data_IF_240114976768
#
_entry.id   IF_240114976768
#
_cell.length_a   1.000
_cell.length_b   1.000
_cell.length_c   1.000
_cell.angle_alpha   90.00
_cell.angle_beta   90.00
_cell.angle_gamma   90.00
#
_symmetry.space_group_name_H-M   'P 1'
#
loop_
_entity.id
_entity.type
_entity.pdbx_description
1 polymer ?
#
# COMPACT_ATOMS: atom_id res chain seq x y z
N UNK A 1 -27.05 -9.26 0.63
CA UNK A 1 -25.99 -9.79 -0.15
C UNK A 1 -25.15 -10.97 -1.01
N UNK A 2 -25.64 -11.15 -2.13
CA UNK A 2 -25.28 -12.83 -2.45
C UNK A 2 -24.12 -12.24 -2.93
N UNK A 3 -22.86 -13.81 -2.87
CA UNK A 3 -21.69 -13.56 -2.88
C UNK A 3 -21.58 -13.61 -4.26
N UNK A 4 -22.16 -14.76 -4.94
CA UNK A 4 -21.81 -14.99 -6.38
C UNK A 4 -22.53 -13.60 -7.40
N UNK A 5 -23.23 -12.74 -7.09
CA UNK A 5 -23.75 -11.46 -7.57
C UNK A 5 -22.43 -10.65 -7.59
N UNK A 6 -21.90 -10.16 -6.20
CA UNK A 6 -20.48 -9.64 -5.94
C UNK A 6 -19.31 -9.87 -6.19
N UNK A 7 -18.84 -11.07 -6.89
CA UNK A 7 -18.19 -11.61 -7.92
C UNK A 7 -17.90 -11.52 -9.19
N UNK A 8 -19.19 -11.02 -9.54
CA UNK A 8 -19.26 -10.96 -11.10
C UNK A 8 -18.79 -8.99 -11.63
N UNK A 9 -17.89 -8.50 -12.07
CA UNK A 9 -17.28 -7.72 -11.61
C UNK A 9 -18.07 -6.30 -12.29
N UNK A 10 -19.11 -6.68 -13.32
CA UNK A 10 -20.38 -6.10 -13.87
C UNK A 10 -21.12 -5.18 -12.75
N UNK A 11 -20.79 -5.63 -11.36
CA UNK A 11 -22.10 -5.24 -10.67
C UNK A 11 -20.97 -4.57 -9.56
N UNK A 12 -19.44 -4.57 -9.76
CA UNK A 12 -18.65 -3.76 -8.72
C UNK A 12 -18.36 -2.65 -9.61
N UNK A 13 -18.27 -1.58 -8.94
CA UNK A 13 -17.52 -0.25 -9.39
C UNK A 13 -16.44 0.36 -8.63
N UNK A 14 -14.92 0.21 -9.00
CA UNK A 14 -13.60 0.78 -8.32
C UNK A 14 -13.81 2.52 -7.93
N UNK A 15 -13.81 2.57 -6.94
CA UNK A 15 -14.14 4.30 -6.65
C UNK A 15 -12.88 4.33 -6.05
N UNK A 16 -11.90 5.57 -6.28
CA UNK A 16 -11.09 6.77 -5.61
C UNK A 16 -11.68 7.03 -4.84
N UNK A 17 -11.71 6.98 -3.04
CA UNK A 17 -11.94 8.04 -2.17
C UNK A 17 -12.47 9.40 -2.03
N UNK A 18 -11.36 10.22 -2.47
CA UNK A 18 -10.44 11.07 -2.84
C UNK A 18 -11.43 11.54 -4.10
N UNK A 19 -11.71 11.06 -5.04
CA UNK A 19 -13.05 11.51 -6.22
C UNK A 19 -14.58 11.59 -5.93
N UNK A 20 -14.84 10.37 -5.33
CA UNK A 20 -15.98 9.84 -5.40
C UNK A 20 -16.88 10.03 -4.05
N UNK A 21 -16.15 9.97 -2.69
CA UNK A 21 -17.31 9.96 -1.35
C UNK A 21 -17.72 11.19 -1.23
N UNK A 22 -17.16 12.33 -1.44
CA UNK A 22 -17.89 13.50 -1.30
C UNK A 22 -19.02 14.09 -1.97
N UNK A 23 -19.18 13.36 -3.34
CA UNK A 23 -20.88 13.77 -4.52
C UNK A 23 -21.44 12.60 -4.06
N UNK A 24 -21.19 11.28 -3.48
CA UNK A 24 -22.01 10.46 -3.19
C UNK A 24 -22.49 10.78 -2.11
N UNK A 25 -21.82 11.15 -1.04
CA UNK A 25 -22.71 11.66 -0.05
C UNK A 25 -23.57 12.72 0.32
N UNK A 26 -23.10 13.56 -0.81
CA UNK A 26 -24.33 14.74 -1.42
C UNK A 26 -25.55 14.26 -1.81
N UNK A 27 -25.74 13.11 -2.76
CA UNK A 27 -26.28 12.74 -3.20
C UNK A 27 -27.10 11.62 -2.66
N UNK A 28 -25.95 11.02 -1.61
CA UNK A 28 -27.50 9.72 -0.93
C UNK A 28 -27.80 10.57 0.58
N UNK A 29 -27.48 11.59 0.60
CA UNK A 29 -27.94 12.50 1.82
C UNK A 29 -27.21 12.26 3.08
N UNK A 30 -26.07 11.42 3.25
CA UNK A 30 -25.24 11.07 4.54
C UNK A 30 -24.08 12.41 4.63
N UNK A 31 -24.26 12.60 5.84
CA UNK A 31 -23.65 14.00 6.48
C UNK A 31 -22.47 13.22 6.82
N UNK A 32 -21.29 13.59 6.36
CA UNK A 32 -19.96 13.55 7.01
C UNK A 32 -19.48 11.89 6.59
N UNK A 33 -19.76 11.31 4.95
CA UNK A 33 -19.84 10.59 4.95
C UNK A 33 -17.79 9.82 4.86
N UNK A 34 -17.63 10.39 4.56
CA UNK A 34 -16.04 10.44 4.49
C UNK A 34 -15.62 10.12 5.40
N UNK A 35 -15.86 10.88 6.96
CA UNK A 35 -15.24 10.27 8.18
C UNK A 35 -15.91 8.81 8.70
N UNK A 36 -16.89 8.94 8.29
CA UNK A 36 -17.92 7.31 9.06
C UNK A 36 -17.20 6.33 7.93
N UNK A 37 -16.40 6.60 6.60
CA UNK A 37 -16.21 5.41 5.83
C UNK A 37 -14.79 5.30 6.76
N UNK A 38 -14.03 6.50 6.90
CA UNK A 38 -12.69 6.18 7.62
C UNK A 38 -12.64 5.66 8.72
N UNK A 39 -13.74 6.04 9.99
CA UNK A 39 -14.22 5.66 11.24
C UNK A 39 -14.29 3.85 11.28
N UNK A 40 -15.16 3.28 10.01
CA UNK A 40 -15.17 1.71 9.63
C UNK A 40 -13.92 1.27 9.17
N UNK A 41 -13.26 1.90 8.56
CA UNK A 41 -11.91 1.50 8.08
C UNK A 41 -11.28 1.05 8.88
N UNK A 42 -10.94 2.24 9.67
CA UNK A 42 -10.03 1.64 11.02
C UNK A 42 -10.35 0.42 12.33
N UNK A 43 -11.76 0.95 12.45
CA UNK A 43 -12.94 -0.28 13.26
C UNK A 43 -13.68 -1.22 12.77
N UNK A 44 -13.22 -1.99 11.83
CA UNK A 44 -14.26 -2.64 10.97
C UNK A 44 -15.22 -3.71 11.90
N UNK A 45 -16.21 -4.18 11.57
CA UNK A 45 -17.08 -5.10 12.01
C UNK A 45 -17.44 -5.91 11.15
N UNK A 46 -17.46 -7.38 11.51
CA UNK A 46 -18.28 -8.14 10.85
C UNK A 46 -19.61 -8.28 10.18
N UNK A 47 -20.08 -8.04 10.59
CA UNK A 47 -21.82 -7.23 10.35
C UNK A 47 -21.56 -6.16 9.13
N UNK A 48 -20.93 -5.39 9.29
CA UNK A 48 -20.54 -3.97 8.62
C UNK A 48 -21.69 -3.00 9.29
N UNK A 49 -21.85 -1.61 9.23
CA UNK A 49 -22.40 -0.54 9.58
C UNK A 49 -23.47 -0.64 8.39
N UNK A 50 -24.86 0.00 8.32
CA UNK A 50 -25.56 0.44 7.61
C UNK A 50 -25.74 2.42 8.17
N UNK A 51 -25.97 2.60 7.31
CA UNK A 51 -26.12 4.40 7.67
C UNK A 51 -27.28 4.54 6.53
N UNK A 52 -28.20 5.83 7.00
CA UNK A 52 -29.22 6.37 6.42
C UNK A 52 -28.87 7.35 6.15
N UNK A 53 -29.19 7.73 4.97
CA UNK A 53 -29.77 9.52 4.51
C UNK A 53 -30.98 10.34 4.17
N UNK A 54 -30.91 11.27 3.94
CA UNK A 54 -32.08 11.95 4.77
C UNK A 54 -33.51 11.14 3.92
N UNK A 55 -33.36 10.42 2.65
CA UNK A 55 -34.78 9.77 1.98
C UNK A 55 -34.73 8.43 2.05
N UNK A 56 -35.49 7.73 1.65
CA UNK A 56 -35.27 6.17 1.75
C UNK A 56 -33.81 5.70 1.21
N UNK A 57 -33.05 6.40 1.56
CA UNK A 57 -31.44 5.75 0.86
C UNK A 57 -30.94 5.26 1.94
N UNK A 58 -30.37 3.86 2.14
CA UNK A 58 -29.61 3.58 2.70
C UNK A 58 -28.34 2.51 2.14
N UNK A 59 -27.49 2.80 2.78
CA UNK A 59 -26.35 2.14 1.99
C UNK A 59 -25.28 1.27 3.32
N UNK A 60 -25.09 0.30 3.39
CA UNK A 60 -23.80 -0.66 4.26
C UNK A 60 -22.98 -0.48 3.99
N UNK A 61 -21.83 -0.25 4.91
CA UNK A 61 -20.66 -0.32 4.77
C UNK A 61 -19.87 -1.88 5.13
N UNK A 62 -19.14 -2.21 4.17
CA UNK A 62 -18.76 -3.80 4.87
C UNK A 62 -17.40 -3.90 4.14
N UNK A 63 -16.70 -4.88 4.47
CA UNK A 63 -15.26 -5.53 4.04
C UNK A 63 -15.32 -7.33 3.78
N UNK A 64 -15.66 -7.06 2.53
CA UNK A 64 -16.14 -8.75 1.89
C UNK A 64 -15.74 -9.51 2.64
N UNK A 65 -14.29 -9.74 2.96
CA UNK A 65 -13.30 -10.97 3.34
C UNK A 65 -13.73 -11.21 4.87
N UNK A 66 -14.32 -10.11 5.64
CA UNK A 66 -14.88 -10.07 6.85
C UNK A 66 -16.21 -11.04 7.11
N UNK A 67 -16.83 -10.87 5.91
CA UNK A 67 -18.31 -11.26 6.17
C UNK A 67 -18.55 -12.63 5.41
N UNK A 68 -17.52 -12.82 4.68
CA UNK A 68 -17.71 -14.14 3.82
C UNK A 68 -16.04 -14.77 3.92
N UNK A 69 -16.79 -16.16 4.10
CA UNK A 69 -15.83 -17.20 4.30
C UNK A 69 -14.75 -17.42 3.06
N UNK A 70 -15.11 -16.37 1.87
CA UNK A 70 -14.01 -16.84 0.64
C UNK A 70 -13.36 -15.52 0.17
N UNK A 71 -12.73 -15.11 -0.35
CA UNK A 71 -11.81 -14.26 -0.58
C UNK A 71 -12.45 -13.74 -1.67
N UNK A 72 -12.86 -12.25 -1.99
CA UNK A 72 -13.41 -11.61 -3.53
C UNK A 72 -11.69 -10.46 -3.60
N UNK A 73 -12.17 -10.58 -4.80
CA UNK A 73 -10.74 -9.31 -5.44
C UNK A 73 -11.55 -8.04 -4.93
N UNK A 74 -10.00 -7.38 -4.05
CA UNK A 74 -10.15 -6.28 -3.41
C UNK A 74 -11.25 -6.26 -1.78
N UNK A 75 -11.71 -7.75 -1.99
CA UNK A 75 -12.57 -7.94 -0.62
C UNK A 75 -11.69 -7.46 0.95
N UNK A 76 -10.67 -7.45 1.05
CA UNK A 76 -10.05 -6.50 2.18
C UNK A 76 -10.57 -4.87 2.67
N UNK A 77 -11.13 -4.30 1.40
CA UNK A 77 -11.41 -2.92 1.51
C UNK A 77 -12.43 -2.80 1.75
N UNK A 78 -12.72 -1.46 2.09
CA UNK A 78 -14.58 -1.12 2.50
C UNK A 78 -15.27 -1.18 0.90
N UNK A 79 -16.49 -1.78 1.23
CA UNK A 79 -17.53 -1.74 0.04
C UNK A 79 -18.82 -1.01 0.58
N UNK A 80 -19.40 -0.14 0.11
CA UNK A 80 -20.55 0.40 -0.15
C UNK A 80 -22.09 -0.56 -0.91
N UNK A 81 -22.78 -1.00 0.10
CA UNK A 81 -23.52 -2.02 -0.58
C UNK A 81 -25.48 -1.00 -0.83
N UNK A 82 -25.86 -1.04 -1.83
CA UNK A 82 -27.34 0.02 -1.69
C UNK A 82 -28.60 -0.95 -2.06
N UNK A 83 -27.77 -2.48 -2.17
CA UNK A 83 -28.70 -3.42 -2.72
C UNK A 83 -28.35 -4.19 -3.87
N UNK A 84 -29.02 -5.18 -4.43
CA UNK A 84 -28.59 -5.88 -5.77
C UNK A 84 -29.54 -5.05 -7.22
N UNK A 85 -30.03 -4.45 -7.09
CA UNK A 85 -30.53 -2.86 -7.67
C UNK A 85 -29.98 -2.04 -8.30
N UNK A 86 -28.58 -2.03 -7.41
CA UNK A 86 -27.92 -1.05 -7.74
C UNK A 86 -26.24 -1.55 -7.63
N UNK A 87 -25.68 -0.72 -8.68
CA UNK A 87 -24.32 -1.00 -8.28
C UNK A 87 -23.31 -0.98 -6.93
N UNK A 88 -22.33 -2.07 -6.96
CA UNK A 88 -21.60 -2.25 -5.28
C UNK A 88 -20.58 -1.45 -5.69
N UNK A 89 -20.28 -0.42 -4.54
CA UNK A 89 -18.95 0.04 -4.57
C UNK A 89 -17.63 0.05 -3.71
N UNK A 90 -16.38 -0.54 -4.72
CA UNK A 90 -15.12 -0.48 -4.04
C UNK A 90 -14.65 0.06 -3.41
N UNK A 91 -14.28 0.65 -2.68
CA UNK A 91 -13.56 1.67 -1.69
C UNK A 91 -11.93 1.48 -2.36
N UNK A 92 -10.92 2.72 -2.52
CA UNK A 92 -9.56 2.23 -2.63
C UNK A 92 -8.97 3.77 -2.18
N UNK A 93 -7.74 3.63 -1.60
CA UNK A 93 -7.15 4.78 -1.11
C UNK A 93 -7.84 5.42 0.22
N UNK A 94 -8.07 5.25 1.15
CA UNK A 94 -8.93 5.27 2.03
C UNK A 94 -8.17 5.89 2.87
N UNK A 95 -6.50 6.01 3.28
CA UNK A 95 -5.88 5.98 4.15
C UNK A 95 -4.39 6.31 3.65
N UNK A 96 -4.35 6.77 2.25
CA UNK A 96 -2.93 6.62 1.74
C UNK A 96 -2.49 8.31 2.13
N UNK A 97 -3.35 9.04 2.91
CA UNK A 97 -2.35 10.55 3.29
C UNK A 97 -2.87 11.03 4.37
N UNK A 98 -2.94 10.04 5.42
CA UNK A 98 -2.61 10.44 6.69
C UNK A 98 -2.68 9.40 7.94
N UNK A 99 -2.27 8.62 7.43
CA UNK A 99 -1.67 7.50 9.02
C UNK A 99 -0.13 7.70 9.29
N UNK A 100 0.65 8.00 8.43
CA UNK A 100 1.88 8.14 8.38
C UNK A 100 2.61 9.45 8.70
N UNK A 101 2.17 10.88 8.18
CA UNK A 101 2.12 11.56 8.31
C UNK A 101 3.80 12.38 9.15
N UNK A 102 3.94 11.52 9.92
CA UNK A 102 5.18 11.67 11.33
C UNK A 102 5.74 10.57 11.35
N UNK A 103 5.38 9.37 10.92
CA UNK A 103 6.20 7.86 10.76
C UNK A 103 7.70 7.80 10.22
N UNK A 104 8.53 7.79 10.84
CA UNK A 104 10.31 7.78 10.20
C UNK A 104 10.81 6.62 10.78
N UNK A 105 10.30 5.49 11.51
CA UNK A 105 11.26 4.32 12.07
C UNK A 105 11.20 3.59 11.05
N UNK A 106 9.69 3.39 10.50
CA UNK A 106 10.08 2.46 9.25
C UNK A 106 11.14 2.63 8.04
N UNK A 107 12.11 3.62 7.77
CA UNK A 107 12.91 4.12 7.25
C UNK A 107 14.39 3.66 7.27
N UNK A 108 14.13 2.92 8.53
CA UNK A 108 15.35 2.09 9.24
C UNK A 108 15.05 0.85 9.97
N UNK A 109 15.92 -0.31 9.94
CA UNK A 109 15.84 -1.51 10.87
C UNK A 109 16.98 -1.62 10.63
N UNK A 110 17.52 -2.85 12.12
CA UNK A 110 18.50 -3.47 12.13
C UNK A 110 18.38 -4.59 12.81
N UNK A 111 18.84 -5.42 12.04
CA UNK A 111 18.52 -6.92 12.48
C UNK A 111 19.97 -7.45 13.18
N UNK A 112 20.25 -7.19 14.42
CA UNK A 112 21.82 -7.05 15.46
C UNK A 112 21.97 -8.73 15.49
N UNK A 113 20.58 -9.92 15.56
CA UNK A 113 20.49 -10.58 15.57
C UNK A 113 21.07 -11.89 14.66
N UNK A 114 21.05 -11.14 13.76
CA UNK A 114 21.21 -11.60 11.92
C UNK A 114 22.62 -12.68 12.07
N UNK A 115 22.84 -14.52 11.86
CA UNK A 115 23.54 -14.87 11.64
C UNK A 115 25.00 -14.45 10.82
N UNK A 116 24.87 -13.38 9.91
CA UNK A 116 25.78 -12.70 9.15
C UNK A 116 26.07 -11.43 9.58
N UNK A 117 25.47 -11.16 10.77
CA UNK A 117 25.86 -9.75 11.43
C UNK A 117 27.32 -9.91 12.42
N UNK A 118 28.34 -8.93 12.15
CA UNK A 118 28.03 -7.82 11.40
C UNK A 118 28.32 -8.34 9.85
N UNK A 119 27.72 -8.22 8.88
CA UNK A 119 27.49 -8.56 7.69
C UNK A 119 28.98 -7.67 6.50
N UNK A 120 29.46 -6.83 6.97
CA UNK A 120 30.74 -6.06 6.49
C UNK A 120 31.70 -6.04 7.02
N UNK A 121 33.04 -5.61 6.95
CA UNK A 121 34.19 -5.80 8.22
C UNK A 121 33.97 -4.00 8.89
N UNK A 122 33.30 -3.14 8.16
CA UNK A 122 33.44 -1.86 9.08
C UNK A 122 32.18 -1.37 8.85
N UNK A 123 31.17 -1.79 9.40
CA UNK A 123 30.01 -2.08 10.12
C UNK A 123 29.60 -0.94 11.51
N UNK A 124 29.00 0.28 11.07
CA UNK A 124 28.61 1.30 12.37
C UNK A 124 27.38 0.41 12.61
N UNK A 125 27.31 -0.67 13.53
CA UNK A 125 26.09 -1.26 14.37
C UNK A 125 25.12 -0.09 14.34
N UNK A 126 25.31 1.15 15.06
CA UNK A 126 24.43 1.84 15.28
C UNK A 126 23.35 2.32 14.06
N UNK A 127 24.24 2.66 12.93
CA UNK A 127 23.57 3.25 11.90
C UNK A 127 23.54 2.59 10.97
N UNK A 128 23.38 0.79 11.22
CA UNK A 128 23.74 -0.38 9.81
C UNK A 128 22.21 -0.46 9.51
N UNK A 129 21.31 -0.14 8.49
CA UNK A 129 19.93 -0.30 8.24
C UNK A 129 20.51 -1.43 7.15
N UNK A 130 19.41 -2.56 7.65
CA UNK A 130 19.12 -3.99 7.42
C UNK A 130 18.38 -3.89 6.19
N UNK A 131 17.47 -3.00 6.17
CA UNK A 131 16.08 -2.71 4.94
C UNK A 131 16.54 -3.06 4.02
N UNK A 132 17.48 -2.85 2.98
CA UNK A 132 17.91 -3.20 1.75
C UNK A 132 18.95 -4.33 1.64
N UNK A 133 19.02 -4.96 2.48
CA UNK A 133 20.08 -6.07 2.60
C UNK A 133 20.09 -7.10 1.33
N UNK A 134 18.95 -7.03 0.45
CA UNK A 134 18.69 -7.10 -0.66
C UNK A 134 19.10 -5.59 -1.61
N UNK A 135 19.53 -5.52 -2.63
CA UNK A 135 19.96 -3.94 -3.08
C UNK A 135 18.75 -4.02 -4.09
N UNK A 136 17.80 -2.95 -4.08
CA UNK A 136 16.86 -2.72 -5.01
C UNK A 136 17.19 -2.46 -6.28
N UNK A 137 18.80 -1.83 -6.19
CA UNK A 137 19.04 -0.98 -7.11
C UNK A 137 20.18 -1.86 -7.76
N UNK A 138 20.33 -3.01 -7.55
CA UNK A 138 20.94 -3.72 -8.57
C UNK A 138 20.69 -4.35 -9.93
N UNK A 139 19.39 -4.12 -10.76
CA UNK A 139 18.98 -4.20 -11.81
C UNK A 139 19.32 -2.72 -12.23
N UNK A 140 19.67 -1.58 -11.60
CA UNK A 140 20.36 -0.36 -13.06
C UNK A 140 21.68 -0.38 -13.10
N UNK A 141 22.51 -1.63 -13.17
CA UNK A 141 23.67 -1.87 -13.35
C UNK A 141 24.58 -0.96 -13.33
N UNK A 142 25.55 -0.27 -13.80
CA UNK A 142 26.75 0.47 -13.47
C UNK A 142 25.95 1.98 -12.97
N UNK A 143 24.10 1.85 -13.57
CA UNK A 143 23.93 3.89 -13.14
C UNK A 143 23.18 3.51 -11.42
N UNK A 144 23.46 2.74 -10.71
CA UNK A 144 22.48 2.49 -9.65
C UNK A 144 23.66 3.25 -8.76
N UNK A 145 24.58 3.98 -8.89
CA UNK A 145 25.63 4.74 -8.18
C UNK A 145 26.15 4.33 -6.81
N UNK A 146 25.98 2.69 -6.63
CA UNK A 146 26.53 2.18 -5.46
C UNK A 146 27.92 1.93 -6.02
N UNK A 147 29.04 1.36 -4.45
CA UNK A 147 30.41 0.95 -4.88
C UNK A 147 30.26 -0.41 -4.85
N UNK A 148 30.41 -0.96 -6.60
CA UNK A 148 30.44 -2.74 -6.24
C UNK A 148 31.40 -2.11 -7.71
N UNK A 149 31.95 -3.70 -8.06
CA UNK A 149 32.58 -4.16 -8.39
C UNK A 149 31.75 -5.23 -9.98
N UNK A 150 32.42 -5.22 -11.16
CA UNK A 150 32.09 -6.62 -12.10
C UNK A 150 33.42 -7.84 -11.98
N UNK A 151 32.27 -8.64 -11.72
CA UNK A 151 33.18 -10.38 -11.74
C UNK A 151 33.63 -10.74 -13.26
N UNK A 152 34.65 -11.29 -13.93
CA UNK A 152 35.08 -11.71 -14.47
C UNK A 152 33.84 -12.27 -15.58
N UNK A 153 33.00 -13.13 -14.66
CA UNK A 153 31.66 -13.30 -14.84
C UNK A 153 31.10 -12.62 -15.44
N UNK A 154 30.66 -11.39 -15.43
CA UNK A 154 29.65 -10.17 -15.92
C UNK A 154 28.65 -10.45 -14.56
N UNK A 155 29.13 -11.34 -13.38
CA UNK A 155 28.33 -10.79 -12.06
C UNK A 155 28.21 -9.83 -11.18
N UNK A 156 27.62 -9.19 -11.13
CA UNK A 156 27.99 -7.45 -10.60
C UNK A 156 28.07 -7.84 -9.13
N UNK A 157 29.26 -7.69 -7.98
CA UNK A 157 29.40 -7.65 -6.63
C UNK A 157 29.55 -6.47 -5.91
N UNK A 158 28.12 -6.73 -5.09
CA UNK A 158 28.20 -5.55 -4.07
C UNK A 158 28.41 -6.08 -2.49
N UNK A 159 28.84 -6.66 -2.63
CA UNK A 159 29.54 -7.07 -0.87
C UNK A 159 30.49 -5.92 -0.56
N UNK A 160 30.95 -5.42 -1.26
CA UNK A 160 31.76 -3.56 -0.28
C UNK A 160 30.80 -2.52 -0.46
N UNK A 161 29.51 -2.93 -1.10
CA UNK A 161 28.98 -1.71 -0.94
C UNK A 161 27.58 -0.97 0.15
N UNK A 162 28.49 -0.13 0.84
CA UNK A 162 27.26 0.22 1.95
C UNK A 162 26.51 1.33 1.69
N UNK A 163 26.47 1.70 0.78
CA UNK A 163 25.35 2.25 0.03
C UNK A 163 23.98 2.48 0.39
N UNK A 164 23.01 1.32 0.47
CA UNK A 164 22.11 0.88 1.07
C UNK A 164 22.23 0.29 2.59
N UNK A 165 22.78 0.28 2.75
CA UNK A 165 23.01 -0.01 4.33
C UNK A 165 23.05 1.20 5.53
N UNK A 166 22.79 2.49 4.82
CA UNK A 166 23.28 3.58 5.56
C UNK A 166 22.36 3.99 5.75
N UNK A 167 21.90 4.42 7.73
CA UNK A 167 20.55 5.21 7.87
C UNK A 167 19.66 6.18 7.20
N UNK A 168 20.49 6.93 6.78
CA UNK A 168 20.24 8.40 6.29
C UNK A 168 20.18 8.40 5.00
N UNK A 169 20.21 6.88 4.21
CA UNK A 169 19.93 6.54 2.98
C UNK A 169 18.58 6.10 2.45
N UNK A 170 17.78 5.80 3.13
CA UNK A 170 16.21 5.18 2.58
C UNK A 170 15.80 6.17 1.47
N UNK A 171 15.44 7.71 1.78
CA UNK A 171 15.09 8.64 1.02
C UNK A 171 15.89 8.38 -0.46
N UNK A 172 17.12 8.19 -0.29
CA UNK A 172 17.74 7.60 -1.90
C UNK A 172 17.37 7.19 -2.38
N UNK A 173 17.47 5.36 -1.54
CA UNK A 173 17.31 4.41 -1.95
C UNK A 173 16.01 4.29 -2.69
N UNK A 174 14.93 4.77 -2.22
CA UNK A 174 13.42 4.85 -2.72
C UNK A 174 13.06 6.08 -4.27
N UNK A 175 14.48 7.25 -3.70
CA UNK A 175 13.80 8.27 -5.26
C UNK A 175 14.91 7.32 -6.87
N UNK A 176 15.78 6.63 -6.35
CA UNK A 176 16.26 6.15 -7.67
C UNK A 176 15.59 4.95 -8.03
N UNK A 177 14.41 4.03 -7.20
CA UNK A 177 13.87 3.37 -7.51
C UNK A 177 12.83 3.64 -8.25
N UNK A 178 12.18 4.82 -7.84
CA UNK A 178 11.09 5.82 -8.10
C UNK A 178 11.65 6.01 -10.12
N UNK A 179 12.45 6.72 -10.03
CA UNK A 179 13.36 7.30 -11.38
C UNK A 179 13.44 6.28 -12.34
N UNK A 180 13.77 4.92 -11.90
CA UNK A 180 14.08 4.10 -12.55
C UNK A 180 13.13 3.33 -13.12
N UNK A 181 11.75 2.89 -12.51
CA UNK A 181 10.90 2.77 -12.55
C UNK A 181 9.88 3.77 -13.72
N UNK A 182 10.19 5.32 -13.74
CA UNK A 182 9.48 6.19 -14.61
C UNK A 182 10.44 5.76 -15.75
N UNK A 183 12.02 5.26 -15.68
CA UNK A 183 12.18 5.49 -17.26
C UNK A 183 12.27 4.17 -17.80
N UNK A 184 11.38 3.21 -17.14
CA UNK A 184 11.36 2.00 -17.93
C UNK A 184 9.60 1.83 -18.32
N UNK A 185 8.93 2.96 -18.04
CA UNK A 185 7.69 3.26 -18.16
C UNK A 185 7.86 3.99 -19.67
N UNK A 186 8.94 5.25 -19.49
CA UNK A 186 8.89 5.81 -20.26
C UNK A 186 9.75 5.08 -22.21
N UNK A 187 10.00 4.01 -22.08
CA UNK A 187 10.75 3.26 -22.94
C UNK A 187 9.57 2.29 -23.30
N UNK A 188 8.08 2.25 -23.28
CA UNK A 188 7.50 0.74 -24.07
C UNK A 188 6.35 2.25 -24.32
#
# INVERSE_FOLDING_TARGET
MNLSWLKNPNNVVYADVDKFVDNFGKETGIENLRQKIEEFDAYPTKEGVVLKGKKRTSIKLFIPDLVFDEHIEMGENVWIYMGESYECYCLYNINDGKFCEEASEYKFFSHKACEYFPCHRTVDEENYNCMFCYCPLYAMGKDCGGNFIYLDNGVKDCSGCMVPHKRENYDLMMEKLMEFHKSLREKV
#
